data_IF_392059081774
#
_entry.id   IF_392059081774
#
_cell.length_a   1.000
_cell.length_b   1.000
_cell.length_c   1.000
_cell.angle_alpha   90.00
_cell.angle_beta   90.00
_cell.angle_gamma   90.00
#
_symmetry.space_group_name_H-M   'P 1'
#
loop_
_entity.id
_entity.type
_entity.pdbx_description
1 polymer ?
#
# COMPACT_ATOMS: atom_id res chain seq x y z
N UNK A 1 -10.61 -1.23 16.16
CA UNK A 1 -10.61 -1.48 14.78
C UNK A 1 -11.46 -0.95 13.94
N UNK A 2 -10.37 -0.71 12.31
CA UNK A 2 -10.89 -0.07 11.46
C UNK A 2 -11.01 -1.16 10.34
N UNK A 3 -12.02 -1.14 9.44
CA UNK A 3 -12.49 -1.55 8.23
C UNK A 3 -12.09 -0.66 7.25
N UNK A 4 -10.95 -1.40 6.27
CA UNK A 4 -10.45 -0.33 5.10
C UNK A 4 -10.93 -0.94 3.92
N UNK A 5 -10.96 -0.22 2.67
CA UNK A 5 -10.87 -1.07 1.41
C UNK A 5 -9.82 -0.61 1.12
N UNK A 6 -8.98 -1.36 0.19
CA UNK A 6 -7.75 -1.30 -0.33
C UNK A 6 -8.20 -1.56 -1.98
N UNK A 7 -7.97 -0.81 -3.05
CA UNK A 7 -8.18 -1.03 -4.68
C UNK A 7 -6.77 -1.51 -4.90
N UNK A 8 -6.52 -2.47 -6.06
CA UNK A 8 -5.18 -2.14 -6.67
C UNK A 8 -5.23 -2.07 -8.10
N UNK A 9 -4.07 -1.15 -8.82
CA UNK A 9 -4.06 -1.18 -9.84
C UNK A 9 -2.87 -1.67 -10.30
N UNK A 10 -3.57 -1.95 -11.81
CA UNK A 10 -2.12 -2.11 -12.73
C UNK A 10 -1.04 -1.47 -13.38
N UNK A 11 -0.95 -0.65 -12.89
CA UNK A 11 0.15 0.75 -13.17
C UNK A 11 -0.44 1.86 -11.92
N UNK A 12 0.24 3.23 -12.31
CA UNK A 12 0.27 4.50 -11.66
C UNK A 12 -1.34 5.15 -11.49
N UNK A 13 -2.21 4.91 -10.29
CA UNK A 13 -3.25 5.40 -10.43
C UNK A 13 -3.79 6.67 -10.62
N UNK A 14 -2.54 7.94 -11.08
CA UNK A 14 -2.62 8.69 -11.83
C UNK A 14 -2.94 8.88 -13.25
N UNK A 15 -2.08 7.90 -13.61
CA UNK A 15 -2.19 7.82 -14.91
C UNK A 15 -3.47 7.04 -15.30
N UNK A 16 -3.91 7.21 -16.75
CA UNK A 16 -5.03 7.83 -17.73
C UNK A 16 -5.33 6.07 -18.26
N UNK A 17 -4.02 5.27 -18.16
CA UNK A 17 -3.71 4.11 -18.80
C UNK A 17 -4.39 2.56 -17.54
N UNK A 18 -3.80 3.43 -16.10
CA UNK A 18 -3.90 2.63 -15.31
C UNK A 18 -5.13 1.69 -14.82
N UNK A 19 -5.23 1.00 -15.08
CA UNK A 19 -7.04 -0.03 -14.49
C UNK A 19 -6.66 -0.36 -12.98
N UNK A 20 -8.17 -0.70 -12.40
CA UNK A 20 -8.27 -1.06 -11.04
C UNK A 20 -8.03 -2.57 -11.34
N UNK A 21 -7.49 -3.46 -10.77
CA UNK A 21 -7.45 -5.27 -10.88
C UNK A 21 -7.84 -6.02 -9.80
N UNK A 22 -7.55 -5.72 -8.56
CA UNK A 22 -8.16 -6.22 -7.21
C UNK A 22 -9.06 -4.44 -6.36
N UNK A 23 -9.62 -5.19 -5.31
CA UNK A 23 -10.14 -4.85 -3.98
C UNK A 23 -9.95 -5.97 -3.31
N UNK A 24 -8.98 -5.50 -1.70
CA UNK A 24 -9.47 -6.30 -0.52
C UNK A 24 -10.32 -5.83 0.80
N UNK A 25 -10.53 -6.09 1.53
CA UNK A 25 -11.13 -5.72 2.77
C UNK A 25 -10.49 -5.56 3.78
N UNK A 26 -9.43 -5.20 4.57
CA UNK A 26 -9.03 -5.37 5.16
C UNK A 26 -9.69 -5.00 6.78
N UNK A 27 -9.40 -5.77 8.34
CA UNK A 27 -9.42 -4.99 9.50
C UNK A 27 -8.29 -4.91 9.84
N UNK A 28 -7.95 -3.19 10.33
CA UNK A 28 -6.68 -2.92 10.96
C UNK A 28 -6.93 -2.59 12.35
N UNK A 29 -5.20 -1.99 12.87
CA UNK A 29 -4.89 -1.18 14.11
C UNK A 29 -4.92 0.47 13.59
N UNK A 30 -4.13 0.42 12.36
CA UNK A 30 -4.06 1.87 12.39
C UNK A 30 -3.52 1.83 10.91
N UNK A 31 -2.91 2.64 10.57
CA UNK A 31 -2.76 3.09 8.83
C UNK A 31 -1.47 4.23 8.66
N UNK A 32 -0.22 4.39 8.32
CA UNK A 32 0.67 5.41 7.49
C UNK A 32 0.69 5.08 6.37
N UNK A 33 1.42 6.46 5.84
CA UNK A 33 1.85 6.66 4.77
C UNK A 33 3.35 7.06 5.54
N UNK A 34 4.83 6.31 4.44
CA UNK A 34 5.71 5.92 5.11
C UNK A 34 6.34 6.61 3.74
N UNK A 35 8.12 7.24 3.77
CA UNK A 35 8.53 7.59 2.69
C UNK A 35 9.88 6.84 2.94
N UNK A 36 10.04 5.89 1.97
CA UNK A 36 11.40 4.62 2.38
C UNK A 36 12.43 5.05 0.77
N UNK A 37 13.52 4.68 0.68
CA UNK A 37 14.15 4.67 -0.44
C UNK A 37 14.25 3.33 -0.69
N UNK A 38 14.90 3.02 -2.40
CA UNK A 38 14.68 1.81 -2.34
C UNK A 38 15.77 0.80 -1.62
N UNK A 39 17.29 1.66 -1.45
CA UNK A 39 17.89 0.85 -0.13
C UNK A 39 17.24 -0.21 1.02
N UNK A 40 16.32 1.24 1.64
CA UNK A 40 15.72 1.00 2.77
C UNK A 40 15.21 -0.50 2.09
N UNK A 41 13.90 -0.86 1.44
CA UNK A 41 12.83 -1.30 1.23
C UNK A 41 13.81 -2.57 0.92
N UNK A 42 14.72 -2.45 -0.08
CA UNK A 42 15.75 -3.82 -0.12
C UNK A 42 16.65 -4.56 1.29
N UNK A 43 16.87 -3.31 1.89
CA UNK A 43 16.73 -3.84 3.22
C UNK A 43 16.09 -4.95 4.08
N UNK A 44 14.27 -4.58 3.83
CA UNK A 44 13.18 -4.95 4.23
C UNK A 44 13.20 -6.34 3.44
N UNK A 45 13.74 -6.57 2.37
CA UNK A 45 13.25 -7.56 1.69
C UNK A 45 12.46 -7.56 0.43
N UNK A 46 12.31 -6.15 0.17
CA UNK A 46 11.54 -5.89 -0.87
C UNK A 46 12.24 -5.86 -2.75
N UNK A 47 11.80 -6.42 -3.73
CA UNK A 47 12.64 -6.14 -5.17
C UNK A 47 11.78 -5.16 -5.85
N UNK A 48 9.80 -4.80 -5.29
CA UNK A 48 9.61 -4.23 -6.32
C UNK A 48 9.12 -2.51 -5.16
N UNK A 49 9.76 -1.35 -6.30
CA UNK A 49 9.37 -0.06 -5.45
C UNK A 49 8.59 0.84 -5.94
N UNK A 50 8.09 2.15 -5.02
CA UNK A 50 7.54 2.89 -5.56
C UNK A 50 7.64 4.16 -6.15
N UNK A 51 7.44 4.42 -7.34
CA UNK A 51 7.95 5.31 -8.25
C UNK A 51 8.29 6.95 -7.47
N UNK A 52 7.17 6.92 -6.40
CA UNK A 52 7.58 8.35 -5.40
C UNK A 52 7.99 7.98 -4.19
N UNK A 53 8.66 6.87 -4.00
CA UNK A 53 9.21 6.20 -2.91
C UNK A 53 7.99 6.36 -1.45
N UNK A 54 7.12 6.68 -1.43
CA UNK A 54 5.86 6.79 -0.93
C UNK A 54 5.03 4.96 -0.73
N UNK A 55 4.73 4.83 0.42
CA UNK A 55 4.42 3.99 0.95
C UNK A 55 2.90 3.82 1.93
N UNK A 56 2.09 3.16 1.76
CA UNK A 56 1.41 2.70 2.42
C UNK A 56 1.32 1.49 3.63
N UNK A 57 1.44 1.74 4.68
CA UNK A 57 1.45 0.73 5.75
C UNK A 57 0.15 0.50 6.42
N UNK A 58 -0.52 -0.88 6.67
CA UNK A 58 -1.49 -1.35 7.69
C UNK A 58 -0.54 -1.88 8.46
N UNK A 59 -1.35 -1.91 9.44
CA UNK A 59 -0.70 -2.66 10.56
C UNK A 59 -1.67 -3.26 11.38
N UNK A 60 -2.25 -4.59 12.07
CA UNK A 60 -3.01 -5.39 11.95
C UNK A 60 -2.96 -6.01 13.88
N UNK A 61 -3.58 -6.03 14.04
CA UNK A 61 -4.06 -6.46 15.50
C UNK A 61 -2.57 -7.63 16.07
N UNK A 62 -1.84 -8.46 15.10
CA UNK A 62 -1.21 -9.68 15.32
C UNK A 62 0.18 -9.09 15.06
N UNK A 63 0.63 -7.67 15.41
CA UNK A 63 1.62 -7.00 15.02
C UNK A 63 2.36 -7.03 13.94
N UNK A 64 1.34 -8.07 12.53
CA UNK A 64 2.00 -7.97 11.84
C UNK A 64 1.67 -6.81 10.34
N UNK A 65 2.44 -6.73 9.67
CA UNK A 65 1.96 -5.15 8.81
C UNK A 65 1.76 -5.79 7.13
N UNK A 66 1.11 -5.07 6.73
CA UNK A 66 1.09 -5.43 5.33
C UNK A 66 1.57 -3.73 4.63
N UNK A 67 2.94 -3.72 3.33
CA UNK A 67 3.18 -2.58 2.98
C UNK A 67 2.84 -2.68 1.28
N UNK A 68 2.44 -1.42 0.91
CA UNK A 68 1.96 -1.16 -0.77
C UNK A 68 2.76 -0.37 -0.98
N UNK A 69 3.02 -0.29 -2.46
CA UNK A 69 3.46 0.94 -3.38
C UNK A 69 1.95 1.81 -3.19
N UNK A 70 2.38 2.94 -2.76
CA UNK A 70 0.84 4.27 -2.50
C UNK A 70 0.75 4.39 -4.46
N UNK A 71 1.27 4.43 -4.82
CA UNK A 71 1.31 4.72 -6.21
C UNK A 71 0.20 3.71 -6.91
N UNK A 72 0.15 2.29 -6.54
CA UNK A 72 -0.35 1.33 -6.87
C UNK A 72 -1.85 1.16 -6.17
N UNK A 73 -2.07 1.57 -5.28
CA UNK A 73 -3.17 1.51 -4.21
C UNK A 73 -4.04 2.14 -4.12
N UNK A 74 -5.37 2.83 -3.67
CA UNK A 74 -6.24 3.28 -2.57
C UNK A 74 -6.45 2.79 -1.63
N UNK A 75 -6.56 3.66 -0.55
CA UNK A 75 -7.24 3.25 0.70
C UNK A 75 -8.52 4.07 1.09
N UNK A 76 -9.95 3.08 1.20
CA UNK A 76 -10.87 3.55 1.29
C UNK A 76 -11.47 3.21 2.82
N UNK A 77 -11.66 4.20 3.50
CA UNK A 77 -12.61 4.02 4.94
C UNK A 77 -13.63 3.10 4.85
N UNK A 78 -14.15 2.40 5.13
CA UNK A 78 -15.64 1.62 5.07
C UNK A 78 -16.54 2.03 6.69
#
# INVERSE_FOLDING_TARGET
MLNVKVKIYDGIKYEKTSKKVSEINYEICSYAIVYKTESEMRAEGYDEFDPYNEYLVLNFSDGSTATFRNSMVDMFRA
#
